data_IF_196600635826
#
_entry.id   IF_196600635826
#
_cell.length_a   1.000
_cell.length_b   1.000
_cell.length_c   1.000
_cell.angle_alpha   90.00
_cell.angle_beta   90.00
_cell.angle_gamma   90.00
#
_symmetry.space_group_name_H-M   'P 1'
#
loop_
_entity.id
_entity.type
_entity.pdbx_description
1 polymer ?
#
# COMPACT_ATOMS: atom_id res chain seq x y z
N UNK A 1 -9.60 33.54 -16.80
CA UNK A 1 -8.27 32.89 -16.68
C UNK A 1 -8.72 31.27 -17.48
N UNK A 2 -8.48 30.68 -18.38
CA UNK A 2 -8.68 29.68 -18.96
C UNK A 2 -8.26 28.48 -18.20
N UNK A 3 -9.44 27.84 -18.14
CA UNK A 3 -9.14 26.36 -16.57
C UNK A 3 -8.24 25.38 -16.78
N UNK A 4 -8.01 25.13 -18.03
CA UNK A 4 -6.59 24.33 -18.15
C UNK A 4 -5.08 25.23 -17.81
N UNK A 5 -4.96 26.32 -17.78
CA UNK A 5 -4.15 27.03 -17.18
C UNK A 5 -4.14 27.28 -16.29
N UNK A 6 -4.96 27.66 -15.18
CA UNK A 6 -5.00 27.35 -13.87
C UNK A 6 -5.02 26.01 -13.17
N UNK A 7 -5.54 25.14 -13.92
CA UNK A 7 -4.99 23.70 -13.35
C UNK A 7 -3.75 23.05 -13.40
N UNK A 8 -2.76 23.97 -14.65
CA UNK A 8 -1.24 23.66 -14.75
C UNK A 8 -0.56 24.55 -13.82
N UNK A 9 -1.36 25.84 -13.69
CA UNK A 9 -0.45 26.57 -12.43
C UNK A 9 -0.26 26.01 -10.96
N UNK A 10 -1.60 25.34 -10.59
CA UNK A 10 -0.81 24.45 -9.04
C UNK A 10 -0.39 23.42 -8.91
N UNK A 11 0.30 22.95 -10.07
CA UNK A 11 1.32 21.54 -10.39
C UNK A 11 2.77 22.66 -10.86
N UNK A 12 2.98 24.00 -10.65
CA UNK A 12 4.40 24.49 -10.94
C UNK A 12 4.50 24.88 -12.44
N UNK A 13 3.51 24.54 -13.33
CA UNK A 13 3.47 24.42 -14.62
C UNK A 13 2.68 26.04 -15.33
N UNK A 14 3.68 26.44 -16.27
CA UNK A 14 2.68 27.50 -17.16
C UNK A 14 2.73 27.01 -18.46
N UNK A 15 1.26 27.51 -19.18
CA UNK A 15 0.66 27.59 -20.51
C UNK A 15 1.15 29.18 -20.69
N UNK A 16 2.42 28.66 -21.58
CA UNK A 16 2.96 30.15 -22.64
C UNK A 16 1.46 29.86 -23.81
N UNK A 17 1.10 31.30 -24.91
CA UNK A 17 0.06 30.99 -25.80
C UNK A 17 1.25 31.53 -26.71
N UNK A 18 2.54 32.20 -26.91
CA UNK A 18 2.96 32.65 -28.04
C UNK A 18 4.91 32.49 -27.59
N UNK A 19 5.16 31.47 -28.30
CA UNK A 19 5.33 29.69 -28.49
C UNK A 19 3.94 29.35 -27.74
N UNK A 20 2.88 27.93 -28.53
CA UNK A 20 2.52 27.83 -27.59
C UNK A 20 2.75 26.65 -26.84
N UNK A 21 2.94 26.14 -25.45
CA UNK A 21 4.06 25.64 -25.36
C UNK A 21 3.65 25.22 -23.30
N UNK A 22 4.01 24.30 -22.97
CA UNK A 22 4.23 24.30 -21.34
C UNK A 22 5.88 24.48 -20.75
N UNK A 23 5.98 25.16 -20.22
CA UNK A 23 7.10 25.71 -19.06
C UNK A 23 7.03 25.11 -17.83
N UNK A 24 8.09 25.24 -17.35
CA UNK A 24 8.33 25.16 -15.84
C UNK A 24 9.78 26.24 -15.30
N UNK A 25 10.30 26.55 -14.16
CA UNK A 25 11.35 26.39 -13.59
C UNK A 25 12.35 25.71 -13.67
N UNK A 26 12.14 24.51 -13.40
CA UNK A 26 13.12 23.35 -14.08
C UNK A 26 12.40 22.50 -14.74
N UNK A 27 12.63 22.39 -15.62
CA UNK A 27 12.22 21.35 -16.73
C UNK A 27 11.97 19.90 -16.89
N UNK A 28 12.78 19.54 -15.68
CA UNK A 28 11.97 18.23 -14.90
C UNK A 28 10.62 17.92 -14.16
N UNK A 29 10.06 18.83 -14.01
CA UNK A 29 8.80 19.39 -13.73
C UNK A 29 7.99 19.14 -14.64
N UNK A 30 8.16 19.60 -15.74
CA UNK A 30 7.64 19.25 -17.33
C UNK A 30 7.57 17.62 -17.44
N UNK A 31 8.60 17.42 -17.27
CA UNK A 31 8.43 16.06 -18.18
C UNK A 31 7.84 15.18 -16.68
N UNK A 32 8.21 15.05 -15.31
CA UNK A 32 7.24 14.20 -14.65
C UNK A 32 5.38 14.60 -14.90
N UNK A 33 5.26 15.87 -14.99
CA UNK A 33 3.88 16.09 -15.25
C UNK A 33 3.21 15.38 -16.47
N UNK A 34 4.44 15.13 -17.86
CA UNK A 34 3.85 13.91 -18.78
C UNK A 34 3.92 12.97 -18.37
N UNK A 35 4.40 12.66 -18.15
CA UNK A 35 4.91 11.26 -17.38
C UNK A 35 4.03 10.76 -16.77
N UNK A 36 3.39 11.24 -15.63
CA UNK A 36 2.29 11.03 -15.37
C UNK A 36 1.05 11.03 -15.83
N UNK A 37 0.91 12.00 -16.54
CA UNK A 37 -0.10 11.95 -18.22
C UNK A 37 -0.29 11.15 -18.71
N UNK A 38 0.72 10.48 -19.75
CA UNK A 38 1.18 9.17 -19.87
C UNK A 38 0.66 8.19 -19.68
N UNK A 39 1.03 7.91 -18.03
CA UNK A 39 1.21 7.16 -17.49
C UNK A 39 -0.38 6.75 -17.03
N UNK A 40 -1.40 7.91 -16.61
CA UNK A 40 -2.65 7.76 -16.49
C UNK A 40 -3.94 7.20 -17.40
N UNK A 41 -3.53 8.40 -18.50
CA UNK A 41 -4.07 8.16 -20.03
C UNK A 41 -3.99 6.39 -20.94
N UNK A 42 -2.71 5.98 -20.72
CA UNK A 42 -2.70 4.55 -21.47
C UNK A 42 -2.36 3.49 -20.49
N UNK A 43 -1.80 3.70 -19.43
CA UNK A 43 -1.62 2.88 -18.42
C UNK A 43 -0.02 1.90 -19.03
N UNK A 44 0.33 0.51 -18.78
CA UNK A 44 1.29 0.01 -19.48
C UNK A 44 0.77 -1.08 -20.34
N UNK A 45 -0.32 -1.15 -21.03
CA UNK A 45 -0.66 -1.77 -22.04
C UNK A 45 -0.82 -0.71 -23.53
N UNK A 46 -1.39 0.60 -23.73
CA UNK A 46 -0.73 1.55 -24.64
C UNK A 46 0.62 1.62 -24.69
N UNK A 47 0.99 2.45 -25.60
CA UNK A 47 2.19 3.00 -25.84
C UNK A 47 2.24 4.11 -27.11
N UNK A 48 1.55 5.56 -26.89
CA UNK A 48 1.19 6.73 -27.37
C UNK A 48 2.74 7.24 -28.26
N UNK A 49 3.93 6.40 -28.21
CA UNK A 49 5.12 7.03 -28.96
C UNK A 49 5.43 6.23 -30.46
N UNK A 50 6.25 6.73 -31.09
CA UNK A 50 6.55 6.31 -32.57
C UNK A 50 7.33 5.27 -32.14
N UNK A 51 8.16 5.45 -31.32
CA UNK A 51 9.59 4.83 -30.62
C UNK A 51 9.36 3.39 -30.31
N UNK A 52 9.77 1.89 -30.52
CA UNK A 52 9.54 0.95 -30.07
C UNK A 52 9.49 0.70 -28.49
N UNK A 53 8.70 0.47 -27.70
CA UNK A 53 8.57 0.36 -26.06
C UNK A 53 9.66 -0.53 -25.51
N UNK A 54 9.74 -2.02 -26.43
CA UNK A 54 10.46 -2.91 -25.71
C UNK A 54 11.87 -2.41 -25.91
N UNK A 55 12.28 -1.06 -26.48
CA UNK A 55 13.77 -0.94 -26.52
C UNK A 55 14.18 -0.25 -25.25
N UNK A 56 12.83 0.43 -24.96
CA UNK A 56 13.23 1.74 -23.86
C UNK A 56 13.01 0.81 -22.32
N UNK A 57 12.07 -0.14 -22.38
CA UNK A 57 11.68 -0.69 -20.94
C UNK A 57 13.16 -1.49 -20.88
N UNK A 58 13.79 -2.27 -22.34
CA UNK A 58 15.14 -2.85 -22.17
C UNK A 58 16.36 -2.09 -21.31
N UNK A 59 16.41 -1.04 -22.07
CA UNK A 59 17.37 0.19 -21.96
C UNK A 59 17.35 0.44 -20.05
N UNK A 60 16.52 0.76 -19.72
CA UNK A 60 15.65 1.02 -18.38
C UNK A 60 16.01 -0.45 -17.06
N UNK A 61 15.74 -1.36 -18.14
CA UNK A 61 16.14 -2.72 -17.23
C UNK A 61 17.43 -2.66 -16.96
N UNK A 62 18.14 -2.65 -17.75
CA UNK A 62 19.55 -2.66 -18.13
C UNK A 62 20.01 -2.09 -17.34
N UNK A 63 20.32 -1.08 -17.08
CA UNK A 63 20.76 0.28 -16.71
C UNK A 63 20.31 -0.13 -14.71
N UNK A 64 19.23 -0.45 -14.26
CA UNK A 64 18.74 -0.58 -13.17
C UNK A 64 19.44 -1.15 -12.20
N UNK A 65 19.62 -2.64 -13.51
CA UNK A 65 20.37 -3.77 -12.74
C UNK A 65 22.05 -3.10 -12.67
N UNK A 66 22.20 -2.61 -13.39
CA UNK A 66 23.79 -1.86 -13.08
C UNK A 66 23.99 -1.09 -12.21
N UNK A 67 22.80 -0.83 -11.78
CA UNK A 67 22.92 -0.34 -10.54
C UNK A 67 21.93 -0.13 -9.18
N UNK A 68 21.75 -1.90 -9.34
CA UNK A 68 21.87 -2.43 -7.99
C UNK A 68 19.72 -2.04 -6.94
N UNK A 69 19.27 -1.81 -8.50
CA UNK A 69 17.57 -1.03 -7.94
C UNK A 69 17.02 -1.85 -8.85
N UNK A 70 16.45 -2.07 -7.33
CA UNK A 70 15.52 -3.56 -7.69
C UNK A 70 13.93 -2.91 -8.35
N UNK A 71 14.06 -2.83 -9.10
CA UNK A 71 12.43 -2.14 -9.67
C UNK A 71 11.58 -3.13 -10.25
N UNK A 72 10.43 -3.09 -10.11
CA UNK A 72 9.33 -4.20 -10.93
C UNK A 72 8.80 -3.49 -11.88
N UNK A 73 8.38 -4.89 -12.72
CA UNK A 73 7.61 -3.97 -14.04
C UNK A 73 6.66 -3.07 -14.17
N UNK A 74 6.17 -2.61 -13.13
CA UNK A 74 5.38 -1.06 -13.17
C UNK A 74 6.26 -0.07 -13.18
N UNK A 75 7.20 -0.09 -12.31
CA UNK A 75 8.43 0.68 -12.08
C UNK A 75 9.34 1.22 -12.92
N UNK A 76 10.06 0.06 -14.32
CA UNK A 76 9.83 0.00 -15.19
C UNK A 76 8.94 0.59 -16.28
N UNK A 77 8.23 0.35 -16.18
CA UNK A 77 7.34 1.47 -17.17
C UNK A 77 7.25 2.73 -17.06
N UNK A 78 7.00 3.03 -15.70
CA UNK A 78 7.01 4.61 -15.67
C UNK A 78 8.24 5.12 -16.26
N UNK A 79 9.57 4.82 -15.57
CA UNK A 79 10.70 5.15 -16.07
C UNK A 79 10.94 5.13 -17.51
N UNK A 80 10.49 4.14 -18.45
CA UNK A 80 10.42 4.22 -19.75
C UNK A 80 9.58 5.22 -20.50
N UNK A 81 8.82 5.77 -19.50
CA UNK A 81 7.61 7.05 -20.02
C UNK A 81 8.31 8.14 -19.48
N UNK A 82 9.53 7.89 -18.56
CA UNK A 82 10.06 9.11 -18.16
C UNK A 82 10.86 9.60 -19.28
N UNK A 83 11.61 8.58 -19.65
CA UNK A 83 13.14 8.96 -20.43
C UNK A 83 12.44 9.28 -21.53
N UNK A 84 10.89 8.43 -21.99
CA UNK A 84 10.56 8.81 -23.50
C UNK A 84 10.11 10.35 -23.41
N UNK A 85 9.45 11.15 -22.57
CA UNK A 85 9.36 12.45 -22.15
C UNK A 85 10.61 13.48 -22.60
N UNK A 86 11.42 12.45 -21.59
CA UNK A 86 12.62 13.22 -22.01
C UNK A 86 13.20 13.42 -23.38
N UNK A 87 13.49 12.34 -23.78
CA UNK A 87 13.68 12.60 -25.24
C UNK A 87 13.05 13.43 -26.05
N UNK A 88 11.61 13.42 -26.06
CA UNK A 88 10.65 14.07 -26.43
C UNK A 88 11.16 15.79 -26.08
N UNK A 89 11.56 16.43 -25.01
CA UNK A 89 11.62 17.49 -24.49
C UNK A 89 12.60 17.89 -25.00
N UNK A 90 14.10 17.18 -24.80
CA UNK A 90 14.70 17.53 -25.60
C UNK A 90 14.95 17.91 -26.78
N UNK A 91 14.72 16.83 -28.05
CA UNK A 91 14.88 17.01 -29.04
C UNK A 91 13.65 18.47 -29.71
N UNK A 92 12.49 18.56 -28.60
CA UNK A 92 12.05 19.79 -29.31
C UNK A 92 12.61 21.30 -28.68
N UNK A 93 14.06 20.72 -27.52
CA UNK A 93 14.72 21.91 -27.41
C UNK A 93 14.48 22.41 -26.16
N UNK A 94 14.14 21.80 -25.03
CA UNK A 94 13.96 22.38 -23.64
C UNK A 94 14.95 20.77 -23.02
N UNK A 95 16.13 21.63 -22.70
CA UNK A 95 17.01 21.24 -22.09
C UNK A 95 17.47 21.20 -20.84
N UNK A 96 17.82 20.80 -20.19
CA UNK A 96 18.17 20.88 -18.57
C UNK A 96 19.03 22.39 -18.31
N UNK A 97 19.39 22.75 -17.37
CA UNK A 97 20.07 23.93 -16.63
C UNK A 97 21.76 23.85 -17.24
N UNK A 98 21.56 24.87 -17.96
CA UNK A 98 23.09 24.88 -18.27
C UNK A 98 24.32 24.64 -16.87
N UNK A 99 24.30 24.63 -15.58
CA UNK A 99 24.71 24.07 -14.94
C UNK A 99 25.31 23.15 -14.90
N UNK A 100 23.96 21.67 -15.15
CA UNK A 100 24.09 20.48 -15.08
C UNK A 100 24.99 20.14 -16.38
N UNK A 101 25.12 20.92 -17.31
CA UNK A 101 26.24 20.58 -18.69
C UNK A 101 27.35 21.26 -17.94
N UNK A 102 27.62 21.70 -17.44
CA UNK A 102 29.02 22.05 -16.94
C UNK A 102 29.89 21.53 -15.84
N UNK A 103 29.26 20.74 -15.96
CA UNK A 103 29.88 19.60 -14.48
C UNK A 103 30.51 18.54 -15.33
N UNK A 104 31.86 17.84 -15.00
CA UNK A 104 32.09 16.71 -15.54
C UNK A 104 31.01 15.67 -15.34
N UNK A 105 31.63 14.80 -16.19
CA UNK A 105 30.74 13.04 -16.53
C UNK A 105 30.85 12.58 -15.23
N UNK A 106 30.30 11.67 -14.37
CA UNK A 106 30.53 11.08 -13.21
C UNK A 106 30.60 9.50 -13.79
N UNK A 107 30.49 8.72 -12.53
CA UNK A 107 30.61 7.19 -13.35
C UNK A 107 29.50 6.38 -13.55
N UNK A 108 27.81 7.34 -13.43
CA UNK A 108 26.46 7.22 -13.61
C UNK A 108 26.15 7.30 -15.32
N UNK A 109 27.01 8.78 -15.37
CA UNK A 109 27.16 8.75 -16.50
C UNK A 109 27.79 8.35 -17.73
N UNK A 110 29.25 7.91 -17.44
CA UNK A 110 29.84 7.44 -18.48
C UNK A 110 28.97 5.84 -18.71
N UNK A 111 28.21 5.11 -17.28
CA UNK A 111 28.00 4.00 -17.49
C UNK A 111 26.68 3.77 -18.47
N UNK A 112 25.59 4.74 -18.00
CA UNK A 112 24.58 5.41 -19.36
C UNK A 112 25.51 5.66 -20.69
N UNK A 113 26.30 6.28 -20.91
CA UNK A 113 26.95 6.48 -22.41
C UNK A 113 27.72 4.77 -22.86
N UNK A 114 27.71 4.36 -21.78
CA UNK A 114 28.57 2.77 -22.27
C UNK A 114 27.40 2.10 -23.05
N UNK A 115 26.17 1.94 -22.56
CA UNK A 115 25.23 1.27 -23.05
C UNK A 115 24.43 1.82 -24.27
N UNK A 116 25.38 1.80 -25.24
CA UNK A 116 24.99 2.52 -26.58
C UNK A 116 23.86 2.01 -27.38
N UNK A 117 23.72 0.47 -27.20
CA UNK A 117 22.78 -0.13 -28.27
C UNK A 117 21.13 0.36 -28.54
N UNK A 118 20.98 2.06 -27.59
CA UNK A 118 20.04 2.57 -28.12
C UNK A 118 19.95 3.76 -28.59
N UNK A 119 21.20 4.35 -28.23
CA UNK A 119 21.32 5.86 -29.09
C UNK A 119 21.10 5.76 -30.60
N UNK A 120 21.09 4.11 -30.86
CA UNK A 120 22.19 3.99 -32.89
C UNK A 120 20.40 4.11 -33.32
N UNK A 121 18.92 3.77 -32.58
CA UNK A 121 18.05 3.60 -33.19
C UNK A 121 16.83 4.55 -33.24
N UNK A 122 17.61 5.45 -32.58
CA UNK A 122 17.06 7.34 -33.21
C UNK A 122 16.63 7.70 -34.27
N UNK A 123 17.87 7.16 -35.12
CA UNK A 123 18.14 7.83 -36.97
C UNK A 123 17.05 7.85 -37.30
N UNK A 124 16.00 6.42 -37.09
CA UNK A 124 14.44 5.93 -37.97
C UNK A 124 13.83 6.90 -37.25
N UNK A 125 13.63 7.97 -36.14
CA UNK A 125 12.19 8.40 -35.67
C UNK A 125 12.41 9.85 -35.63
N UNK A 126 11.17 10.70 -35.66
CA UNK A 126 11.51 11.82 -35.55
C UNK A 126 11.95 12.53 -34.32
N UNK A 127 12.58 11.80 -33.67
CA UNK A 127 12.85 12.04 -32.40
C UNK A 127 14.21 12.30 -32.46
N UNK A 128 15.15 13.46 -32.32
CA UNK A 128 16.51 13.90 -32.17
C UNK A 128 17.34 14.32 -30.73
N UNK A 129 18.54 12.67 -30.97
CA UNK A 129 18.76 12.60 -29.48
C UNK A 129 20.03 13.90 -29.40
N UNK A 130 19.49 14.54 -28.85
CA UNK A 130 20.41 16.49 -28.36
C UNK A 130 22.15 15.54 -28.25
N UNK A 131 22.76 16.53 -28.15
CA UNK A 131 24.21 16.14 -27.61
C UNK A 131 23.91 16.48 -25.80
N UNK A 132 25.10 14.96 -25.92
CA UNK A 132 25.24 14.94 -23.77
C UNK A 132 23.13 14.28 -23.49
N UNK A 133 22.61 13.63 -23.94
CA UNK A 133 21.63 13.03 -24.43
C UNK A 133 22.23 12.21 -22.86
N UNK A 134 22.90 11.38 -22.16
CA UNK A 134 23.14 10.72 -21.23
C UNK A 134 23.03 11.74 -20.08
N UNK A 135 22.67 12.71 -19.80
CA UNK A 135 22.86 13.21 -18.71
C UNK A 135 21.83 13.96 -18.76
N UNK A 136 20.80 13.70 -19.96
CA UNK A 136 19.59 13.99 -19.63
C UNK A 136 18.84 13.23 -19.35
N UNK A 137 19.33 12.10 -19.54
CA UNK A 137 18.76 10.51 -19.19
C UNK A 137 19.04 10.47 -17.30
N UNK A 138 20.63 10.46 -17.05
CA UNK A 138 21.00 10.26 -15.82
C UNK A 138 20.03 11.19 -14.60
N UNK A 139 20.13 12.62 -15.16
CA UNK A 139 19.92 13.75 -14.09
C UNK A 139 18.10 13.78 -14.30
N UNK A 140 17.51 13.14 -14.97
CA UNK A 140 16.00 12.97 -14.92
C UNK A 140 15.48 11.65 -14.79
N UNK A 141 15.69 10.45 -15.46
CA UNK A 141 15.32 9.01 -15.59
C UNK A 141 16.06 8.63 -13.85
N UNK A 142 17.09 9.01 -14.00
CA UNK A 142 17.91 8.06 -12.56
C UNK A 142 17.88 9.57 -11.68
N UNK A 143 17.30 10.06 -11.34
CA UNK A 143 17.20 11.28 -10.18
C UNK A 143 17.47 11.33 -8.93
N UNK A 144 17.10 10.33 -8.72
CA UNK A 144 17.06 9.74 -7.26
C UNK A 144 18.40 9.59 -7.07
N UNK A 145 20.04 10.07 -7.87
CA UNK A 145 21.20 9.63 -7.31
C UNK A 145 21.87 11.28 -7.08
N UNK A 146 20.63 12.23 -7.72
CA UNK A 146 21.23 13.60 -7.72
C UNK A 146 20.06 14.66 -7.37
N UNK A 147 19.17 14.28 -6.35
CA UNK A 147 18.54 15.20 -5.66
C UNK A 147 18.53 15.31 -4.56
N UNK A 148 19.38 15.09 -3.83
CA UNK A 148 20.01 15.52 -2.90
C UNK A 148 20.84 16.62 -2.77
N UNK A 149 20.39 17.38 -1.50
CA UNK A 149 21.41 18.51 -1.15
C UNK A 149 23.11 18.07 -0.80
N UNK A 150 23.14 17.34 -0.61
CA UNK A 150 24.29 16.58 0.11
C UNK A 150 24.35 14.71 0.58
N UNK A 151 25.71 14.24 0.67
CA UNK A 151 25.79 13.00 1.06
C UNK A 151 25.13 12.66 2.34
N UNK A 152 24.94 14.02 3.36
CA UNK A 152 24.84 13.89 4.60
C UNK A 152 23.10 13.99 4.73
N UNK A 153 22.91 14.49 3.91
CA UNK A 153 21.17 14.20 3.55
C UNK A 153 20.80 13.10 3.55
N UNK A 154 21.43 12.53 2.51
CA UNK A 154 21.35 11.03 2.00
C UNK A 154 20.94 10.16 3.11
N UNK A 155 22.35 9.94 3.79
CA UNK A 155 22.51 9.00 4.71
C UNK A 155 21.62 9.45 6.06
N UNK A 156 21.19 10.54 6.03
CA UNK A 156 20.01 10.96 7.53
C UNK A 156 19.01 10.58 7.11
N UNK A 157 18.48 10.67 5.58
CA UNK A 157 17.09 10.21 5.34
C UNK A 157 17.00 8.72 5.24
N UNK A 158 18.31 7.76 5.23
CA UNK A 158 17.91 6.67 5.26
C UNK A 158 18.07 6.14 6.47
N UNK A 159 18.97 6.55 7.41
CA UNK A 159 18.72 6.37 8.78
C UNK A 159 17.17 6.04 9.43
N UNK A 160 16.58 7.68 9.22
CA UNK A 160 15.73 7.76 9.55
C UNK A 160 14.30 6.80 9.34
N UNK A 161 14.70 6.12 7.52
CA UNK A 161 13.78 5.19 7.36
C UNK A 161 14.04 3.87 7.63
N UNK A 162 14.87 3.36 8.35
CA UNK A 162 15.64 1.90 9.18
C UNK A 162 14.64 1.90 10.33
N UNK A 163 15.37 2.86 11.20
CA UNK A 163 14.81 3.27 12.09
C UNK A 163 13.18 3.29 11.95
N UNK A 164 12.36 4.13 11.17
CA UNK A 164 10.86 3.50 10.95
C UNK A 164 10.85 2.01 10.91
N UNK A 165 11.33 1.47 9.79
CA UNK A 165 11.20 -0.17 9.77
C UNK A 165 11.46 -0.81 11.25
N UNK A 166 12.67 -0.71 11.66
CA UNK A 166 12.76 -1.56 12.83
C UNK A 166 11.40 -0.98 13.78
N UNK A 167 10.87 0.10 13.82
CA UNK A 167 9.72 0.28 14.76
C UNK A 167 8.50 -0.84 14.52
N UNK A 168 8.48 -0.51 13.35
CA UNK A 168 7.43 -1.12 12.77
C UNK A 168 7.16 -2.58 12.88
N UNK A 169 8.35 -3.29 12.37
CA UNK A 169 9.00 -4.78 12.49
C UNK A 169 8.67 -5.27 13.69
N UNK A 170 9.03 -4.21 15.09
CA UNK A 170 9.18 -4.78 16.37
C UNK A 170 7.72 -4.71 16.97
N UNK A 171 6.74 -3.59 16.56
CA UNK A 171 5.43 -3.61 16.05
C UNK A 171 4.80 -5.27 15.95
N UNK A 172 5.14 -5.58 14.92
CA UNK A 172 4.36 -6.77 14.48
C UNK A 172 4.86 -7.81 14.69
N UNK A 173 6.14 -8.23 15.94
CA UNK A 173 6.93 -8.98 15.71
C UNK A 173 7.09 -10.18 14.78
N UNK A 174 7.22 -9.44 13.69
CA UNK A 174 8.01 -9.84 12.35
C UNK A 174 9.32 -9.55 11.65
N UNK A 175 10.22 -10.07 11.26
CA UNK A 175 11.27 -9.31 11.01
C UNK A 175 11.42 -9.20 9.44
N UNK A 176 11.99 -8.47 8.74
CA UNK A 176 12.22 -8.05 7.63
C UNK A 176 13.79 -8.73 6.76
N UNK A 177 13.48 -9.41 5.78
CA UNK A 177 14.59 -9.91 5.21
C UNK A 177 15.52 -8.71 4.46
N UNK A 178 16.60 -9.38 4.32
CA UNK A 178 17.47 -8.22 4.19
C UNK A 178 17.28 -7.77 2.16
N UNK A 179 16.47 -8.31 1.75
CA UNK A 179 16.08 -8.18 0.50
C UNK A 179 14.85 -6.86 0.28
N UNK A 180 14.08 -7.65 0.79
CA UNK A 180 12.89 -7.09 1.21
C UNK A 180 12.94 -5.44 2.02
N UNK A 181 13.72 -5.29 2.89
CA UNK A 181 14.09 -4.24 3.37
C UNK A 181 15.16 -3.09 2.79
N UNK A 182 15.87 -3.82 1.61
CA UNK A 182 16.58 -2.86 0.77
C UNK A 182 15.48 -2.43 0.27
N UNK A 183 14.18 -2.98 -0.71
CA UNK A 183 13.67 -2.53 -1.41
C UNK A 183 12.41 -1.50 -1.01
N UNK A 184 12.21 -1.32 0.11
CA UNK A 184 11.46 -0.65 0.91
C UNK A 184 12.24 0.76 1.31
N UNK A 185 13.27 0.71 1.60
CA UNK A 185 14.34 2.04 1.79
C UNK A 185 14.36 2.45 0.32
N UNK A 186 15.15 1.67 -0.75
CA UNK A 186 14.84 2.18 -1.80
C UNK A 186 13.75 3.02 -2.60
N UNK A 187 12.59 2.08 -2.40
CA UNK A 187 11.18 3.19 -2.87
C UNK A 187 11.10 4.29 -1.80
N UNK A 188 11.06 4.05 -0.46
CA UNK A 188 10.96 5.49 0.14
C UNK A 188 11.95 6.09 0.09
N UNK A 189 12.99 6.30 -0.51
CA UNK A 189 14.16 7.00 -0.48
C UNK A 189 13.32 7.77 -1.48
N UNK A 190 13.35 7.09 -2.87
CA UNK A 190 12.70 7.40 -4.01
C UNK A 190 11.34 8.04 -3.94
N UNK A 191 10.51 8.24 -3.35
CA UNK A 191 9.16 9.25 -2.72
C UNK A 191 9.77 10.58 -1.94
N UNK A 192 10.51 10.33 -1.03
CA UNK A 192 11.63 11.86 -0.93
C UNK A 192 12.33 12.33 -1.84
N UNK A 193 12.81 11.62 -2.92
CA UNK A 193 13.84 12.61 -3.75
C UNK A 193 12.88 12.79 -4.97
N UNK A 194 11.64 12.04 -5.12
CA UNK A 194 10.49 12.37 -6.48
C UNK A 194 10.14 13.84 -6.31
N UNK A 195 9.33 13.78 -4.86
CA UNK A 195 8.84 15.09 -3.60
C UNK A 195 9.98 16.25 -3.97
N UNK A 196 11.45 15.79 -3.53
CA UNK A 196 12.24 17.25 -3.19
C UNK A 196 12.70 18.00 -4.59
N UNK A 197 12.38 17.12 -5.63
CA UNK A 197 12.70 17.44 -6.87
C UNK A 197 11.47 18.21 -7.60
N UNK A 198 10.14 17.87 -7.28
CA UNK A 198 9.11 18.30 -7.70
C UNK A 198 7.98 17.91 -6.67
N UNK A 199 7.92 19.37 -6.09
CA UNK A 199 7.05 19.10 -4.66
C UNK A 199 5.52 19.43 -5.16
N UNK A 200 5.05 18.73 -6.40
CA UNK A 200 3.48 18.77 -6.24
C UNK A 200 2.72 17.29 -6.64
N UNK A 201 1.65 17.50 -6.99
CA UNK A 201 0.87 16.65 -6.63
C UNK A 201 1.06 15.89 -8.31
N UNK A 202 1.27 14.44 -8.81
CA UNK A 202 2.11 14.06 -9.75
C UNK A 202 0.67 13.46 -10.18
N UNK A 203 -0.04 13.08 -9.21
CA UNK A 203 -1.49 12.56 -9.71
C UNK A 203 -2.25 13.77 -10.66
N UNK A 204 -2.97 13.24 -11.73
CA UNK A 204 -4.33 14.39 -12.70
C UNK A 204 -5.69 13.60 -12.20
N UNK A 205 -5.57 12.81 -12.53
CA UNK A 205 -6.95 12.11 -11.95
C UNK A 205 -7.54 11.42 -10.78
N UNK A 206 -6.75 10.26 -10.92
CA UNK A 206 -6.77 8.92 -10.11
C UNK A 206 -5.55 8.95 -9.21
N UNK A 207 -5.66 8.62 -8.25
CA UNK A 207 -4.42 8.53 -7.02
C UNK A 207 -4.99 7.26 -6.67
N UNK A 208 -4.01 5.93 -7.49
CA UNK A 208 -4.28 4.32 -6.96
C UNK A 208 -3.76 4.02 -5.38
N UNK A 209 -2.78 4.62 -4.99
CA UNK A 209 -2.44 4.45 -3.84
C UNK A 209 -3.29 5.18 -2.58
N UNK A 210 -3.84 5.76 -2.72
CA UNK A 210 -4.96 6.31 -2.11
C UNK A 210 -6.31 5.19 -1.78
N UNK A 211 -6.82 4.94 -2.61
CA UNK A 211 -8.02 3.75 -2.64
C UNK A 211 -7.37 2.64 -1.82
N UNK A 212 -6.12 2.00 -2.60
CA UNK A 212 -6.15 1.16 -1.73
C UNK A 212 -5.43 1.51 -0.42
N UNK A 213 -4.85 2.01 0.06
CA UNK A 213 -4.34 2.79 1.46
C UNK A 213 -5.70 2.83 2.28
N UNK A 214 -7.16 3.45 1.93
CA UNK A 214 -8.01 2.95 2.49
C UNK A 214 -8.68 2.10 3.05
N UNK A 215 -8.42 0.66 1.82
CA UNK A 215 -8.80 -0.36 1.72
C UNK A 215 -7.74 -1.14 3.12
N UNK A 216 -6.46 -0.64 3.37
CA UNK A 216 -5.73 -1.15 3.94
C UNK A 216 -5.92 -0.85 5.66
N UNK A 217 -6.37 0.70 5.21
CA UNK A 217 -6.58 1.13 6.72
C UNK A 217 -8.18 0.61 7.25
N UNK A 218 -9.26 -0.29 6.54
CA UNK A 218 -9.90 -0.51 6.63
C UNK A 218 -9.75 -2.01 7.45
N UNK A 219 -8.83 -2.66 6.78
CA UNK A 219 -8.51 -4.20 6.77
C UNK A 219 -8.03 -4.02 7.90
N UNK A 220 -6.89 -3.38 8.23
CA UNK A 220 -5.47 -3.55 9.06
C UNK A 220 -5.48 -1.57 10.24
N UNK A 221 -6.47 -1.84 10.77
CA UNK A 221 -6.24 -0.75 11.42
C UNK A 221 -5.54 -0.17 12.61
N UNK A 222 -5.26 -0.98 13.27
CA UNK A 222 -3.76 -1.14 14.01
C UNK A 222 -2.38 -0.88 13.32
N UNK A 223 -2.52 -1.71 12.43
CA UNK A 223 -1.09 -1.80 11.41
C UNK A 223 -0.87 -0.09 11.25
N UNK A 224 -1.99 0.39 10.28
CA UNK A 224 -1.83 1.53 9.88
C UNK A 224 -1.87 2.87 10.82
N UNK A 225 -2.11 2.60 12.03
CA UNK A 225 -1.74 3.52 13.39
C UNK A 225 -0.75 3.36 13.84
N UNK A 226 0.07 2.16 13.78
CA UNK A 226 1.66 1.92 14.11
C UNK A 226 2.15 2.75 12.84
N UNK A 227 2.06 2.64 11.65
CA UNK A 227 2.74 3.06 10.73
C UNK A 227 2.61 4.51 10.55
N UNK A 228 1.34 4.99 10.65
CA UNK A 228 0.99 7.21 10.90
C UNK A 228 1.74 7.61 12.22
N UNK A 229 1.97 6.53 12.96
CA UNK A 229 2.71 7.21 14.26
C UNK A 229 3.74 7.32 14.04
N UNK A 230 4.90 6.43 13.79
CA UNK A 230 6.31 6.34 13.20
C UNK A 230 6.61 6.50 12.04
N UNK A 231 5.69 7.30 11.14
CA UNK A 231 5.76 8.09 10.06
C UNK A 231 6.06 9.55 10.46
N UNK A 232 5.39 10.16 11.38
CA UNK A 232 5.42 11.08 11.96
C UNK A 232 6.69 12.04 13.15
N UNK A 233 6.94 10.46 13.66
CA UNK A 233 8.15 10.81 14.34
C UNK A 233 9.39 10.99 13.63
N UNK A 234 9.82 10.31 12.24
CA UNK A 234 10.85 10.66 11.65
C UNK A 234 10.79 11.72 10.48
N UNK A 235 9.43 12.53 10.55
CA UNK A 235 8.97 13.66 9.81
C UNK A 235 9.31 14.69 10.77
N UNK A 236 9.60 14.62 12.08
CA UNK A 236 10.50 15.59 13.15
C UNK A 236 11.75 15.89 12.69
N UNK A 237 12.64 14.66 12.44
CA UNK A 237 13.74 14.62 11.77
C UNK A 237 14.68 14.87 10.63
N UNK A 238 13.29 14.83 9.46
CA UNK A 238 13.37 14.82 8.38
C UNK A 238 13.17 16.13 7.76
N UNK A 239 12.25 17.00 8.52
CA UNK A 239 11.35 17.90 8.00
C UNK A 239 10.90 17.67 6.51
N UNK A 240 9.97 16.57 6.43
CA UNK A 240 9.60 15.95 5.10
C UNK A 240 8.24 15.47 5.49
N UNK A 241 7.60 15.93 4.83
CA UNK A 241 5.55 15.60 4.88
C UNK A 241 5.33 14.30 4.74
N UNK A 242 6.04 13.08 6.00
CA UNK A 242 5.69 12.01 5.28
C UNK A 242 4.57 11.26 5.45
N UNK A 243 3.60 11.81 6.52
CA UNK A 243 2.08 11.61 6.53
C UNK A 243 1.03 12.43 5.85
N UNK A 244 1.32 13.53 5.58
CA UNK A 244 0.18 14.59 4.55
C UNK A 244 0.62 13.85 2.86
N UNK A 245 1.78 13.44 2.57
CA UNK A 245 2.41 13.43 1.43
C UNK A 245 2.18 11.79 0.34
N UNK A 246 2.92 10.99 1.77
CA UNK A 246 3.31 9.47 1.56
C UNK A 246 2.86 8.50 1.65
N UNK A 247 1.94 9.00 3.23
CA UNK A 247 1.28 7.28 4.05
C UNK A 247 0.50 6.33 3.18
N UNK A 248 0.18 7.23 2.08
CA UNK A 248 -0.70 6.09 1.19
C UNK A 248 0.47 5.24 0.91
N UNK A 249 1.51 5.79 0.06
CA UNK A 249 2.38 4.67 -0.44
C UNK A 249 3.01 4.04 -0.22
N UNK A 250 3.43 4.44 1.53
CA UNK A 250 4.26 3.89 2.48
C UNK A 250 3.46 2.74 2.68
N UNK A 251 2.33 2.70 3.15
CA UNK A 251 0.88 1.72 3.24
C UNK A 251 0.93 0.80 2.23
N UNK A 252 0.97 1.03 0.92
CA UNK A 252 1.03 0.36 -0.10
C UNK A 252 2.31 -0.30 -0.35
N UNK A 253 3.33 0.08 -0.14
CA UNK A 253 4.99 -0.24 -0.04
C UNK A 253 4.85 -1.43 0.80
N UNK A 254 4.70 -1.36 1.65
CA UNK A 254 4.79 -2.36 3.34
C UNK A 254 3.79 -3.14 3.08
N UNK A 255 2.84 -3.37 2.56
CA UNK A 255 2.08 -4.56 2.48
C UNK A 255 2.52 -5.30 0.86
N UNK A 256 2.95 -4.56 -0.10
CA UNK A 256 3.26 -5.19 -1.46
C UNK A 256 4.74 -6.15 -1.15
N UNK A 257 5.98 -4.67 -0.42
CA UNK A 257 6.76 -5.72 -0.77
C UNK A 257 7.87 -6.82 0.33
N UNK A 258 6.93 -6.19 1.44
CA UNK A 258 7.54 -7.48 2.78
C UNK A 258 6.47 -8.22 2.77
N UNK A 259 7.38 -9.28 2.25
CA UNK A 259 7.05 -10.52 2.16
C UNK A 259 6.49 -11.43 2.99
N UNK A 260 4.92 -12.05 3.28
CA UNK A 260 4.04 -12.05 3.91
C UNK A 260 3.70 -11.99 4.71
N UNK A 261 3.76 -10.67 5.09
CA UNK A 261 3.13 -9.63 5.75
C UNK A 261 1.63 -9.34 6.28
N UNK A 262 1.04 -9.24 5.10
CA UNK A 262 -0.23 -9.68 5.29
C UNK A 262 -0.71 -11.12 6.18
N UNK A 263 -0.08 -11.96 5.55
CA UNK A 263 -0.37 -13.40 6.56
C UNK A 263 0.15 -13.45 8.16
N UNK A 264 1.12 -12.25 8.37
CA UNK A 264 1.34 -12.16 9.91
C UNK A 264 0.44 -11.25 10.58
N UNK A 265 -0.32 -10.30 9.49
CA UNK A 265 -1.01 -9.29 10.10
C UNK A 265 -2.82 -9.90 9.90
N UNK A 266 -2.92 -10.94 9.76
CA UNK A 266 -4.23 -11.82 9.78
C UNK A 266 -4.13 -12.30 11.07
N UNK A 267 -2.70 -13.18 11.29
CA UNK A 267 -2.51 -13.55 12.59
C UNK A 267 -2.36 -13.07 13.94
N UNK A 268 -2.37 -11.69 13.64
CA UNK A 268 -2.32 -10.64 14.95
C UNK A 268 -3.30 -10.48 15.38
N UNK A 269 -4.92 -10.53 14.17
CA UNK A 269 -6.17 -9.86 14.34
C UNK A 269 -6.64 -10.69 15.35
N UNK A 270 -7.56 -10.33 16.45
CA UNK A 270 -8.63 -10.86 17.20
C UNK A 270 -8.80 -12.12 16.42
N UNK A 271 -9.14 -13.35 17.30
CA UNK A 271 -10.42 -14.09 16.41
C UNK A 271 -11.63 -13.53 17.13
N UNK A 272 -12.91 -13.57 16.48
CA UNK A 272 -14.07 -13.41 16.12
C UNK A 272 -14.70 -14.37 16.55
N UNK A 273 -15.86 -13.77 18.32
CA UNK A 273 -16.75 -15.29 18.53
C UNK A 273 -18.45 -15.74 17.90
N UNK A 274 -18.42 -16.46 16.98
CA UNK A 274 -19.26 -16.68 16.13
C UNK A 274 -20.41 -17.57 16.89
N UNK A 275 -21.86 -17.75 17.66
CA UNK A 275 -22.47 -18.90 17.63
C UNK A 275 -23.70 -19.01 16.56
N UNK A 276 -23.64 -20.14 16.67
CA UNK A 276 -24.71 -21.12 15.46
C UNK A 276 -25.72 -21.55 16.41
N UNK A 277 -27.00 -21.51 15.78
CA UNK A 277 -28.37 -21.81 16.58
C UNK A 277 -28.53 -22.28 15.24
N UNK A 278 -29.65 -23.07 15.27
CA UNK A 278 -30.47 -23.93 14.21
C UNK A 278 -31.76 -24.59 14.63
N UNK A 279 -32.80 -23.94 13.91
CA UNK A 279 -33.96 -25.23 14.09
C UNK A 279 -34.09 -26.29 13.85
N UNK A 280 -33.21 -26.53 12.64
CA UNK A 280 -33.26 -27.78 12.26
C UNK A 280 -32.52 -28.63 13.39
N UNK A 281 -31.62 -28.53 14.19
CA UNK A 281 -31.16 -29.76 15.13
C UNK A 281 -29.88 -28.87 14.87
N UNK A 282 -29.11 -29.64 15.91
CA UNK A 282 -27.22 -29.78 15.60
C UNK A 282 -27.00 -30.54 14.88
N UNK A 283 -27.09 -30.94 13.89
CA UNK A 283 -26.31 -31.69 12.92
C UNK A 283 -26.40 -30.80 11.88
N UNK A 284 -27.59 -30.27 11.51
CA UNK A 284 -27.61 -28.45 10.57
C UNK A 284 -26.52 -27.55 11.27
N UNK A 285 -26.43 -27.17 12.26
CA UNK A 285 -25.41 -26.12 13.19
C UNK A 285 -24.17 -26.70 13.17
N UNK A 286 -24.12 -27.93 13.22
CA UNK A 286 -22.43 -28.66 12.22
C UNK A 286 -22.37 -28.85 11.70
N UNK A 287 -23.14 -28.76 10.70
CA UNK A 287 -22.57 -28.33 9.23
C UNK A 287 -22.52 -27.09 8.59
N UNK A 288 -23.41 -26.11 9.35
CA UNK A 288 -22.95 -24.64 9.39
C UNK A 288 -21.45 -24.51 9.52
N UNK A 289 -21.02 -25.03 10.83
CA UNK A 289 -19.74 -24.48 11.46
C UNK A 289 -18.90 -25.34 10.70
N UNK A 290 -18.75 -26.42 9.98
CA UNK A 290 -18.12 -27.24 8.88
C UNK A 290 -17.53 -26.08 7.85
N UNK A 291 -18.38 -25.41 7.33
CA UNK A 291 -18.85 -24.84 5.97
C UNK A 291 -17.61 -23.52 6.37
N UNK A 292 -18.35 -22.84 7.76
CA UNK A 292 -17.78 -21.50 8.18
C UNK A 292 -16.03 -21.76 8.15
N UNK A 293 -15.29 -22.95 8.75
CA UNK A 293 -14.49 -23.52 9.21
C UNK A 293 -13.74 -23.90 7.92
N UNK A 294 -14.39 -24.17 6.89
CA UNK A 294 -13.90 -24.51 5.56
C UNK A 294 -12.92 -23.54 4.98
N UNK A 295 -13.94 -22.31 5.12
CA UNK A 295 -13.81 -20.94 4.72
C UNK A 295 -12.76 -20.04 5.46
N UNK A 296 -13.04 -19.62 6.43
CA UNK A 296 -12.38 -19.00 7.56
C UNK A 296 -11.55 -19.69 8.33
N UNK A 297 -11.16 -21.01 8.49
CA UNK A 297 -10.40 -21.84 8.88
C UNK A 297 -10.10 -21.21 10.83
N UNK A 298 -9.14 -21.09 11.31
CA UNK A 298 -8.79 -20.79 12.71
C UNK A 298 -9.50 -19.43 12.92
N UNK A 299 -9.54 -18.34 12.18
CA UNK A 299 -9.88 -17.11 12.14
C UNK A 299 -10.63 -16.81 13.31
N UNK A 300 -11.87 -17.80 13.29
CA UNK A 300 -13.14 -17.65 14.31
C UNK A 300 -13.37 -18.88 15.03
N UNK A 301 -13.98 -18.50 16.73
CA UNK A 301 -14.13 -19.54 17.55
C UNK A 301 -15.21 -19.84 17.25
N UNK A 302 -16.04 -20.68 16.85
CA UNK A 302 -17.25 -20.82 17.04
C UNK A 302 -17.84 -22.03 17.57
N UNK A 303 -19.10 -21.51 18.20
CA UNK A 303 -19.71 -22.29 19.20
C UNK A 303 -21.14 -22.68 18.85
N UNK A 304 -21.32 -23.98 19.14
CA UNK A 304 -22.86 -24.36 18.72
C UNK A 304 -23.86 -24.19 19.96
N UNK A 305 -25.28 -23.41 20.23
CA UNK A 305 -25.91 -23.53 20.39
C UNK A 305 -26.74 -25.30 20.71
N UNK A 306 -26.97 -26.23 22.21
CA UNK A 306 -27.15 -27.68 21.75
C UNK A 306 -28.34 -27.16 22.26
N UNK A 307 -29.28 -26.85 22.44
CA UNK A 307 -30.69 -26.12 22.88
C UNK A 307 -31.45 -26.33 21.89
N UNK A 308 -32.94 -26.66 22.24
CA UNK A 308 -34.25 -25.89 21.26
C UNK A 308 -34.17 -24.67 21.21
N UNK A 309 -34.01 -23.91 19.96
CA UNK A 309 -34.15 -22.51 19.67
C UNK A 309 -36.09 -21.88 20.06
N UNK A 310 -36.28 -23.00 20.66
CA UNK A 310 -37.94 -22.52 20.75
C UNK A 310 -38.27 -21.77 22.09
N UNK A 311 -37.46 -22.13 22.88
CA UNK A 311 -37.59 -22.29 24.55
C UNK A 311 -36.12 -21.33 25.10
N UNK A 312 -36.18 -20.71 24.46
CA UNK A 312 -34.51 -19.31 24.67
C UNK A 312 -34.56 -18.95 26.07
N UNK A 313 -33.82 -18.78 27.52
CA UNK A 313 -34.13 -18.36 28.27
C UNK A 313 -33.72 -16.60 28.18
N UNK A 314 -34.23 -15.76 28.91
CA UNK A 314 -33.66 -14.28 29.19
C UNK A 314 -32.23 -14.49 29.51
N UNK A 315 -31.64 -15.57 30.26
CA UNK A 315 -30.14 -15.54 30.48
C UNK A 315 -29.48 -15.97 29.45
N UNK A 316 -30.01 -17.06 29.12
CA UNK A 316 -29.27 -17.36 27.60
C UNK A 316 -29.21 -16.08 26.41
N UNK A 317 -29.97 -15.31 25.88
CA UNK A 317 -30.49 -14.06 24.79
C UNK A 317 -29.54 -13.03 25.44
N UNK A 318 -28.89 -13.05 26.93
CA UNK A 318 -27.78 -12.00 27.01
C UNK A 318 -26.67 -12.50 26.84
N UNK A 319 -26.08 -14.22 26.96
CA UNK A 319 -25.16 -14.77 26.76
C UNK A 319 -24.68 -14.54 24.99
N UNK A 320 -25.87 -14.76 24.81
CA UNK A 320 -25.89 -14.17 22.70
C UNK A 320 -25.73 -12.82 22.45
N UNK A 321 -25.44 -11.99 23.15
CA UNK A 321 -25.32 -10.44 23.03
C UNK A 321 -23.48 -10.02 23.59
N UNK A 322 -23.12 -11.27 23.90
CA UNK A 322 -21.26 -11.70 24.27
C UNK A 322 -20.51 -12.14 23.17
N UNK A 323 -21.20 -12.89 22.56
CA UNK A 323 -20.22 -13.40 21.03
C UNK A 323 -20.53 -11.95 19.73
N UNK A 324 -19.41 -12.07 19.25
CA UNK A 324 -19.41 -11.15 17.94
C UNK A 324 -20.70 -11.00 17.17
N UNK A 325 -20.53 -12.32 16.61
CA UNK A 325 -21.71 -12.50 15.31
C UNK A 325 -22.69 -13.77 16.08
N UNK A 326 -23.84 -13.60 15.56
CA UNK A 326 -25.25 -15.01 16.03
C UNK A 326 -25.62 -15.49 14.77
N UNK A 327 -25.39 -16.31 14.44
CA UNK A 327 -25.78 -16.93 12.98
C UNK A 327 -27.16 -18.08 13.16
N UNK A 328 -28.15 -18.03 12.57
CA UNK A 328 -29.18 -18.41 12.79
C UNK A 328 -29.72 -18.71 11.17
N UNK A 329 -30.78 -19.73 11.39
CA UNK A 329 -31.68 -20.07 9.83
C UNK A 329 -33.09 -19.51 10.07
N UNK A 330 -33.33 -19.07 11.38
CA UNK A 330 -34.76 -18.85 11.72
C UNK A 330 -34.55 -17.28 12.51
N UNK A 331 -35.54 -16.67 12.56
CA UNK A 331 -35.90 -15.42 14.07
C UNK A 331 -36.11 -16.23 15.37
N UNK A 332 -35.12 -15.76 16.00
CA UNK A 332 -34.91 -16.06 17.31
C UNK A 332 -35.76 -15.29 18.20
N UNK A 333 -37.24 -15.88 18.87
CA UNK A 333 -37.86 -14.89 19.43
C UNK A 333 -37.65 -13.85 20.81
N UNK A 334 -37.74 -12.83 20.60
CA UNK A 334 -37.38 -11.72 21.67
C UNK A 334 -35.85 -11.43 21.69
N UNK A 335 -35.04 -11.61 20.35
CA UNK A 335 -33.87 -11.17 20.13
C UNK A 335 -33.26 -10.58 18.93
N UNK A 336 -33.30 -9.30 19.03
CA UNK A 336 -33.21 -8.05 17.63
C UNK A 336 -32.12 -7.08 18.43
N UNK A 337 -30.64 -8.14 18.50
CA UNK A 337 -29.53 -7.38 18.16
C UNK A 337 -28.99 -7.80 16.92
N UNK A 338 -28.07 -6.14 17.21
CA UNK A 338 -27.28 -5.87 15.24
C UNK A 338 -26.33 -6.95 15.24
N UNK A 339 -26.01 -7.93 16.72
CA UNK A 339 -24.97 -8.55 16.15
C UNK A 339 -25.54 -9.92 15.38
N UNK A 340 -27.11 -10.31 15.26
CA UNK A 340 -28.08 -11.02 14.85
C UNK A 340 -27.85 -11.09 13.18
N UNK A 341 -27.29 -12.51 12.46
CA UNK A 341 -27.70 -12.63 11.29
C UNK A 341 -28.07 -13.93 10.97
N UNK A 342 -29.77 -13.64 10.04
CA UNK A 342 -30.28 -14.25 9.79
C UNK A 342 -29.91 -15.12 7.98
N UNK A 343 -29.38 -16.68 8.23
CA UNK A 343 -29.38 -17.27 6.73
C UNK A 343 -30.10 -18.19 6.32
N UNK A 344 -30.17 -18.42 5.17
CA UNK A 344 -30.77 -19.94 4.68
C UNK A 344 -30.06 -20.75 5.78
N UNK A 345 -31.02 -22.38 5.18
CA UNK A 345 -30.11 -23.71 5.68
C UNK A 345 -29.00 -23.81 4.85
N UNK A 346 -28.40 -23.47 3.35
CA UNK A 346 -27.41 -23.39 3.51
C UNK A 346 -26.88 -21.43 2.98
N UNK A 347 -25.89 -21.77 3.00
CA UNK A 347 -24.97 -20.13 2.77
C UNK A 347 -25.22 -19.80 1.52
N UNK A 348 -25.96 -19.04 1.17
CA UNK A 348 -25.72 -18.07 -0.15
C UNK A 348 -24.61 -17.41 -0.57
N UNK A 349 -24.61 -17.51 -2.13
CA UNK A 349 -23.31 -16.20 -2.73
C UNK A 349 -23.87 -14.88 -1.47
N UNK A 350 -24.96 -14.60 -1.52
CA UNK A 350 -25.18 -13.48 -0.84
C UNK A 350 -25.21 -13.39 0.37
N UNK A 351 -24.94 -14.60 1.13
CA UNK A 351 -24.88 -14.65 2.76
C UNK A 351 -23.53 -14.39 2.62
N UNK A 352 -22.49 -15.12 2.40
CA UNK A 352 -21.23 -15.20 2.07
C UNK A 352 -20.81 -13.51 2.39
N UNK A 353 -21.00 -12.84 1.13
CA UNK A 353 -20.93 -11.28 0.73
C UNK A 353 -21.50 -10.17 2.26
N UNK A 354 -22.19 -10.73 2.86
CA UNK A 354 -22.77 -10.18 4.07
C UNK A 354 -21.70 -10.06 5.00
N UNK A 355 -22.27 -11.85 5.38
CA UNK A 355 -20.94 -12.10 6.28
C UNK A 355 -19.58 -11.36 6.38
N UNK A 356 -18.47 -11.54 4.95
CA UNK A 356 -17.70 -10.54 4.77
C UNK A 356 -17.60 -9.51 5.40
N UNK A 357 -18.57 -8.32 5.04
CA UNK A 357 -18.99 -6.82 5.28
C UNK A 357 -19.22 -6.90 6.58
N UNK A 358 -19.61 -8.08 7.03
CA UNK A 358 -19.85 -7.87 8.82
C UNK A 358 -18.64 -7.99 9.09
N UNK A 359 -18.25 -9.11 8.94
CA UNK A 359 -16.47 -9.28 9.74
C UNK A 359 -15.72 -8.43 9.88
N UNK A 360 -15.53 -7.58 8.68
CA UNK A 360 -14.72 -6.52 8.21
C UNK A 360 -14.59 -5.67 9.41
N UNK A 361 -16.41 -5.09 9.27
CA UNK A 361 -17.02 -3.75 10.12
C UNK A 361 -16.98 -4.43 11.35
N UNK A 362 -17.18 -5.59 12.26
CA UNK A 362 -17.24 -5.85 13.48
C UNK A 362 -15.34 -5.46 13.93
N UNK A 363 -14.65 -6.42 12.97
CA UNK A 363 -13.21 -5.61 13.25
C UNK A 363 -12.40 -5.10 13.32
N UNK A 364 -13.08 -3.61 12.27
CA UNK A 364 -12.71 -2.38 12.68
C UNK A 364 -12.98 -1.57 14.05
N UNK A 365 -14.62 -2.04 14.30
CA UNK A 365 -15.19 -1.09 15.38
C UNK A 365 -14.35 -1.81 16.50
N UNK A 366 -13.97 -2.94 16.92
CA UNK A 366 -13.17 -3.38 17.70
C UNK A 366 -11.91 -2.93 18.17
N UNK A 367 -11.28 -2.98 16.25
CA UNK A 367 -9.39 -2.23 16.79
C UNK A 367 -9.87 -0.87 16.86
N UNK A 368 -10.74 -0.07 16.59
CA UNK A 368 -10.84 1.40 17.02
C UNK A 368 -10.91 1.85 18.16
N UNK A 369 -11.97 0.53 18.89
CA UNK A 369 -12.14 0.69 20.49
C UNK A 369 -10.91 0.82 21.35
N UNK A 370 -10.11 -0.31 20.70
CA UNK A 370 -8.81 -0.91 21.40
C UNK A 370 -7.94 0.45 20.86
N UNK A 371 -7.52 0.98 19.87
CA UNK A 371 -7.13 2.10 19.87
C UNK A 371 -7.19 3.14 20.42
N UNK A 372 -8.55 3.23 21.13
CA UNK A 372 -8.67 4.58 21.69
C UNK A 372 -8.31 4.70 23.12
N UNK A 373 -8.03 3.51 23.67
CA UNK A 373 -7.54 2.64 24.91
C UNK A 373 -6.22 2.90 25.26
N UNK A 374 -5.21 2.59 24.21
CA UNK A 374 -3.98 2.92 24.04
C UNK A 374 -2.88 4.04 23.39
N UNK A 375 -2.26 4.16 25.16
CA UNK A 375 -1.43 5.41 24.53
C UNK A 375 -0.18 5.70 23.23
N UNK A 376 0.15 6.95 23.14
CA UNK A 376 0.89 6.88 21.40
C UNK A 376 2.33 6.20 21.67
N UNK A 377 2.52 6.03 23.47
CA UNK A 377 3.78 5.83 23.83
C UNK A 377 4.19 4.42 23.20
N UNK A 378 2.99 3.72 23.36
CA UNK A 378 3.08 2.16 23.08
C UNK A 378 3.35 1.88 21.63
N UNK A 379 2.51 2.39 20.84
CA UNK A 379 2.92 2.48 19.58
C UNK A 379 4.78 2.96 18.95
N UNK A 380 4.93 3.81 19.37
CA UNK A 380 6.61 4.37 19.19
C UNK A 380 7.37 3.25 19.64
N UNK A 381 6.95 2.47 20.66
CA UNK A 381 8.29 1.35 21.33
C UNK A 381 7.77 -0.06 20.93
N UNK A 382 6.52 -0.15 20.26
CA UNK A 382 6.14 -1.52 19.34
C UNK A 382 5.95 -2.64 20.36
N UNK A 383 5.62 -2.53 21.71
CA UNK A 383 5.17 -3.09 22.69
C UNK A 383 4.16 -3.56 23.21
N UNK A 384 3.27 -5.01 23.12
CA UNK A 384 1.95 -5.27 23.43
C UNK A 384 0.60 -4.07 22.73
N UNK A 385 1.43 -3.95 21.27
CA UNK A 385 0.33 -3.34 20.42
C UNK A 385 -0.84 -4.04 19.91
N UNK A 386 -0.65 -5.33 20.28
CA UNK A 386 -1.70 -6.15 19.64
C UNK A 386 -2.34 -6.63 20.92
N UNK A 387 -3.77 -7.03 21.05
CA UNK A 387 -4.46 -7.28 21.82
C UNK A 387 -3.84 -9.10 22.13
N UNK A 388 -3.62 -9.76 23.63
CA UNK A 388 -3.72 -10.89 23.72
C UNK A 388 -4.95 -11.75 23.72
N UNK A 389 -4.98 -13.01 23.62
CA UNK A 389 -6.51 -13.32 23.43
C UNK A 389 -6.61 -14.16 25.01
N UNK A 390 -7.53 -13.70 25.79
CA UNK A 390 -8.10 -13.96 26.87
C UNK A 390 -8.97 -15.51 25.98
N UNK A 391 -8.95 -16.48 26.98
CA UNK A 391 -10.13 -17.46 26.86
C UNK A 391 -11.18 -17.56 27.71
N UNK A 392 -12.50 -17.37 27.68
CA UNK A 392 -13.68 -17.41 28.85
C UNK A 392 -13.81 -18.84 28.80
N UNK A 393 -14.52 -19.19 30.15
CA UNK A 393 -14.95 -20.19 31.30
C UNK A 393 -15.98 -21.18 30.13
N UNK A 394 -15.86 -22.19 30.33
CA UNK A 394 -16.85 -23.45 30.00
C UNK A 394 -18.23 -23.03 30.36
N UNK A 395 -19.35 -23.80 29.77
CA UNK A 395 -20.87 -23.83 30.25
C UNK A 395 -21.21 -24.88 29.33
N UNK A 396 -22.36 -25.65 29.70
CA UNK A 396 -22.45 -26.94 29.85
C UNK A 396 -23.79 -27.17 28.53
N UNK A 397 -24.01 -25.62 27.73
CA UNK A 397 -25.33 -25.96 26.97
C UNK A 397 -24.80 -25.60 25.27
N UNK A 398 -23.60 -25.30 25.86
CA UNK A 398 -22.58 -24.53 24.06
C UNK A 398 -21.75 -25.86 23.71
N UNK A 399 -22.22 -26.34 22.90
CA UNK A 399 -20.55 -27.51 22.43
C UNK A 399 -19.75 -26.23 21.55
N UNK A 400 -18.54 -25.91 22.39
CA UNK A 400 -17.88 -25.34 22.44
C UNK A 400 -16.75 -25.65 21.14
N UNK A 401 -15.55 -24.55 20.57
CA UNK A 401 -14.61 -25.25 19.69
C UNK A 401 -13.52 -25.47 20.91
N UNK A 402 -12.98 -26.60 20.67
CA UNK A 402 -12.04 -27.74 20.53
C UNK A 402 -10.72 -27.67 20.66
N UNK A 403 -10.45 -26.82 19.38
CA UNK A 403 -8.91 -26.21 18.74
C UNK A 403 -8.10 -25.76 19.75
N UNK A 404 -8.77 -24.54 20.62
CA UNK A 404 -8.51 -23.91 21.68
C UNK A 404 -7.30 -25.11 22.81
N UNK A 405 -7.33 -25.58 23.27
CA UNK A 405 -6.35 -27.08 24.36
C UNK A 405 -5.67 -27.57 23.64
N UNK A 406 -5.38 -28.13 22.65
CA UNK A 406 -4.17 -28.57 21.94
C UNK A 406 -2.96 -27.70 21.88
N UNK A 407 -3.02 -26.65 22.03
CA UNK A 407 -1.69 -26.00 21.69
C UNK A 407 -0.80 -25.40 22.91
N UNK A 408 -1.57 -26.05 24.30
CA UNK A 408 -0.41 -25.95 25.47
C UNK A 408 0.51 -27.09 25.68
N UNK A 409 0.51 -28.41 24.92
CA UNK A 409 1.13 -29.79 25.20
C UNK A 409 1.97 -29.95 23.83
N UNK A 410 2.49 -28.93 23.09
CA UNK A 410 3.22 -29.33 22.26
C UNK A 410 4.75 -28.63 22.10
#
# INVERSE_FOLDING_TARGET
MNNTAKALKRRGLVLERKPFRVIAPDERWVRFFYQSYFLEAYGTTEWPFDLERQQLVCFVMRTSTDFDILWDDHEIIEHAYLLMVTIIRASQGFMLSEEIYSEPDDFLDQLIKSNHSYSEKFATTNYKLVPLWHRETSRTVFHEYYSWDNRQQEFRIQAAIEHFLHAVSQAVDFPLNERDEKKIIQQMMGLYSTYSLYPYDREILHNQSQESAQNIQRIYPIFSKIVSVNLREIEKDCNFPWVQKTESDVLCILLKEWGNLPIQLEGLRRRLSILIISDMGVRHAKMLRSLLKGQYGERFKIDLYNDSPLFVSPEELAQFKEYNLVITNNQIHNYQNENLMIVDNYLSETDWEVLNRRVISIQKAISDEYLAKLDTADFRSGRSVYPTSQSNERIATFIMDETLNNRKQQ
#
